data_IF_276818678105
#
_entry.id   IF_276818678105
#
_cell.length_a   1.000
_cell.length_b   1.000
_cell.length_c   1.000
_cell.angle_alpha   90.00
_cell.angle_beta   90.00
_cell.angle_gamma   90.00
#
_symmetry.space_group_name_H-M   'P 1'
#
loop_
_entity.id
_entity.type
_entity.pdbx_description
1 polymer ?
#
# COMPACT_ATOMS: atom_id res chain seq x y z
N UNK A 1 15.38 11.18 -31.49
CA UNK A 1 16.04 10.72 -31.90
C UNK A 1 16.81 9.76 -30.75
N UNK A 2 16.58 8.71 -30.52
CA UNK A 2 16.90 8.16 -29.56
C UNK A 2 18.11 6.93 -29.46
N UNK A 3 18.30 6.86 -28.26
CA UNK A 3 19.76 5.97 -28.11
C UNK A 3 19.34 4.52 -28.52
N UNK A 4 20.69 4.08 -29.73
CA UNK A 4 20.51 2.50 -30.32
C UNK A 4 21.45 1.57 -29.90
N UNK A 5 21.17 0.23 -29.98
CA UNK A 5 22.16 -0.41 -30.01
C UNK A 5 23.90 -0.11 -31.06
N UNK A 6 24.79 -0.07 -30.23
CA UNK A 6 26.04 0.44 -30.93
C UNK A 6 26.28 2.22 -30.43
N UNK A 7 25.13 2.59 -30.01
CA UNK A 7 24.95 4.07 -29.80
C UNK A 7 24.72 4.72 -28.49
N UNK A 8 24.97 3.63 -27.15
CA UNK A 8 23.84 4.13 -26.09
C UNK A 8 24.74 5.44 -25.17
N UNK A 9 26.07 5.67 -25.68
CA UNK A 9 26.43 6.63 -25.10
C UNK A 9 27.27 6.49 -24.00
N UNK A 10 27.57 5.18 -23.62
CA UNK A 10 28.43 4.29 -23.07
C UNK A 10 29.35 3.34 -23.52
N UNK A 11 30.55 3.93 -23.40
CA UNK A 11 32.13 3.16 -23.74
C UNK A 11 32.15 2.13 -22.63
N UNK A 12 32.23 0.76 -22.82
CA UNK A 12 32.61 -0.44 -22.14
C UNK A 12 33.85 -0.80 -22.43
N UNK A 13 34.83 -0.93 -21.77
CA UNK A 13 35.96 -2.12 -22.17
C UNK A 13 36.47 -2.61 -21.16
N UNK A 14 37.31 -4.27 -21.62
CA UNK A 14 37.93 -4.97 -20.68
C UNK A 14 36.67 -5.59 -19.89
N UNK A 15 35.22 -5.82 -20.03
CA UNK A 15 34.71 -6.87 -19.75
C UNK A 15 34.19 -7.81 -19.87
N UNK A 16 34.63 -8.81 -19.69
CA UNK A 16 34.04 -10.57 -20.02
C UNK A 16 33.06 -11.03 -19.29
N UNK A 17 31.96 -11.73 -20.00
CA UNK A 17 30.43 -12.31 -19.65
C UNK A 17 30.51 -13.56 -20.28
N UNK A 18 30.32 -14.93 -19.82
CA UNK A 18 30.47 -16.09 -19.71
C UNK A 18 28.83 -16.63 -19.39
N UNK A 19 28.08 -17.08 -20.46
CA UNK A 19 26.95 -17.58 -20.07
C UNK A 19 26.55 -18.70 -21.10
N UNK A 20 25.53 -19.48 -20.21
CA UNK A 20 25.23 -20.97 -20.69
C UNK A 20 24.15 -20.76 -21.76
N UNK A 21 24.42 -22.22 -22.74
CA UNK A 21 22.92 -22.00 -23.37
C UNK A 21 21.88 -22.02 -22.28
N UNK A 22 20.24 -21.52 -22.86
CA UNK A 22 19.23 -22.16 -21.90
C UNK A 22 18.46 -23.33 -21.95
N UNK A 23 19.36 -23.89 -23.31
CA UNK A 23 18.88 -25.15 -23.33
C UNK A 23 19.29 -26.05 -22.34
N UNK A 24 20.52 -26.30 -21.71
CA UNK A 24 21.91 -26.27 -20.71
C UNK A 24 21.20 -26.01 -19.32
N UNK A 25 20.54 -24.93 -19.02
CA UNK A 25 20.42 -24.43 -18.16
C UNK A 25 19.10 -25.11 -17.01
N UNK A 26 18.61 -25.18 -16.19
CA UNK A 26 17.66 -25.58 -15.42
C UNK A 26 16.64 -24.52 -14.83
N UNK A 27 15.55 -24.10 -15.53
CA UNK A 27 14.31 -22.87 -15.10
C UNK A 27 14.12 -22.32 -14.24
N UNK A 28 14.02 -23.62 -13.12
CA UNK A 28 13.80 -23.04 -11.58
C UNK A 28 14.66 -23.55 -10.89
N UNK A 29 15.76 -23.43 -11.20
CA UNK A 29 17.23 -23.92 -10.16
C UNK A 29 16.99 -22.97 -8.65
N UNK A 30 16.94 -23.49 -7.63
CA UNK A 30 16.71 -22.72 -6.55
C UNK A 30 15.88 -21.89 -6.16
N UNK A 31 14.84 -21.88 -7.16
CA UNK A 31 13.70 -21.11 -6.98
C UNK A 31 12.81 -21.35 -5.44
N UNK A 32 12.88 -22.44 -4.43
CA UNK A 32 12.67 -22.83 -3.18
C UNK A 32 13.80 -22.37 -2.17
N UNK A 33 14.94 -22.98 -2.29
CA UNK A 33 16.01 -22.94 -1.19
C UNK A 33 16.65 -21.44 -1.55
N UNK A 34 16.80 -20.60 -2.40
CA UNK A 34 17.15 -19.24 -2.52
C UNK A 34 16.16 -18.23 -3.69
N UNK A 35 14.75 -18.73 -3.77
CA UNK A 35 13.98 -17.56 -4.37
C UNK A 35 13.22 -17.45 -3.66
N UNK A 36 12.38 -18.44 -2.65
CA UNK A 36 11.40 -18.09 -1.69
C UNK A 36 12.48 -17.01 -0.31
N UNK A 37 13.45 -17.49 0.17
CA UNK A 37 14.07 -16.86 1.51
C UNK A 37 14.43 -15.47 0.63
N UNK A 38 14.82 -15.05 -0.56
CA UNK A 38 14.92 -13.66 -1.20
C UNK A 38 13.81 -13.07 -1.19
N UNK A 39 12.78 -13.94 -1.51
CA UNK A 39 11.40 -13.10 -1.82
C UNK A 39 11.27 -12.33 -0.42
N UNK A 40 11.08 -13.07 0.51
CA UNK A 40 10.93 -13.11 2.45
C UNK A 40 11.38 -11.77 2.66
N UNK A 41 12.94 -12.07 2.27
CA UNK A 41 13.91 -10.71 2.64
C UNK A 41 13.50 -9.33 1.74
N UNK A 42 12.90 -9.91 0.34
CA UNK A 42 12.29 -8.24 -0.59
C UNK A 42 10.94 -7.58 0.59
N UNK A 43 10.51 -8.96 0.61
CA UNK A 43 8.68 -8.29 1.25
C UNK A 43 9.36 -7.79 2.73
N UNK A 44 10.12 -8.15 3.49
CA UNK A 44 10.67 -7.66 4.70
C UNK A 44 11.04 -5.72 4.51
N UNK A 45 12.31 -5.54 3.63
CA UNK A 45 12.93 -4.13 3.21
C UNK A 45 11.49 -3.31 2.75
N UNK A 46 10.50 -3.63 2.39
CA UNK A 46 9.74 -2.72 1.76
C UNK A 46 8.20 -2.55 2.65
N UNK A 47 8.08 -3.58 3.57
CA UNK A 47 7.13 -4.06 4.75
C UNK A 47 6.81 -2.00 5.70
N UNK A 48 7.87 -1.57 5.91
CA UNK A 48 7.99 -0.42 6.78
C UNK A 48 7.85 0.52 6.11
N UNK A 49 7.61 0.74 4.50
CA UNK A 49 7.07 1.71 3.49
C UNK A 49 6.10 1.63 3.07
N UNK A 50 5.71 0.37 2.67
CA UNK A 50 3.97 0.18 2.60
C UNK A 50 3.34 0.28 3.46
N UNK A 51 3.34 -0.48 4.79
CA UNK A 51 2.62 -0.79 5.58
C UNK A 51 1.76 0.16 6.23
N UNK A 52 2.42 1.32 6.99
CA UNK A 52 1.83 2.04 7.36
C UNK A 52 1.06 3.14 6.93
N UNK A 53 0.75 3.60 5.57
CA UNK A 53 0.23 4.49 5.09
C UNK A 53 -1.03 3.75 4.78
N UNK A 54 -1.04 1.97 4.40
CA UNK A 54 -2.76 1.23 4.23
C UNK A 54 -3.14 0.75 5.49
N UNK A 55 -2.02 1.01 7.08
CA UNK A 55 -2.87 0.84 8.19
C UNK A 55 -3.29 2.27 8.45
N UNK A 56 -2.81 3.36 8.35
CA UNK A 56 -3.55 4.62 8.54
C UNK A 56 -4.35 5.15 7.97
N UNK A 57 -4.60 4.47 6.59
CA UNK A 57 -6.05 4.62 5.49
C UNK A 57 -6.69 3.88 5.85
N UNK A 58 -6.96 2.86 6.74
CA UNK A 58 -7.84 1.94 6.86
C UNK A 58 -8.41 2.29 8.62
N UNK A 59 -7.62 2.74 9.13
CA UNK A 59 -7.86 3.61 10.50
C UNK A 59 -9.20 4.71 9.94
N UNK A 60 -8.34 5.08 9.08
CA UNK A 60 -9.44 6.67 8.48
C UNK A 60 -10.89 6.27 8.36
N UNK A 61 -10.72 5.39 7.44
CA UNK A 61 -11.98 4.22 6.84
C UNK A 61 -12.86 3.82 7.97
N UNK A 62 -12.32 3.08 8.80
CA UNK A 62 -12.74 2.23 9.85
C UNK A 62 -13.76 3.60 10.92
N UNK A 63 -12.81 5.00 11.17
CA UNK A 63 -13.47 5.71 12.03
C UNK A 63 -14.62 6.55 11.07
N UNK A 64 -14.05 6.86 10.09
CA UNK A 64 -15.50 7.63 9.15
C UNK A 64 -16.32 6.62 9.09
N UNK A 65 -16.46 5.35 8.92
CA UNK A 65 -17.93 4.57 8.78
C UNK A 65 -18.27 4.73 10.53
N UNK A 66 -17.77 4.59 11.54
CA UNK A 66 -18.56 4.60 12.99
C UNK A 66 -18.78 5.83 13.27
N UNK A 67 -18.38 7.14 13.15
CA UNK A 67 -18.46 8.14 13.03
C UNK A 67 -20.09 8.90 12.68
N UNK A 68 -20.05 8.05 10.87
CA UNK A 68 -21.08 8.68 9.97
C UNK A 68 -22.58 7.59 10.51
N UNK A 69 -22.29 6.21 11.30
CA UNK A 69 -23.28 4.97 11.51
C UNK A 69 -23.93 6.35 13.13
N UNK A 70 -23.21 6.84 13.64
CA UNK A 70 -23.30 7.50 14.86
C UNK A 70 -24.33 8.49 14.91
N UNK A 71 -23.93 9.19 13.71
CA UNK A 71 -24.46 10.59 12.85
C UNK A 71 -26.05 10.57 12.74
N UNK A 72 -26.04 9.24 12.27
CA UNK A 72 -27.44 8.99 11.89
C UNK A 72 -28.22 8.81 12.93
N UNK A 73 -27.64 7.98 13.79
CA UNK A 73 -28.68 7.85 15.24
C UNK A 73 -29.45 9.19 15.59
N UNK A 74 -30.10 8.76 15.92
CA UNK A 74 -31.35 9.83 17.13
C UNK A 74 -30.33 10.31 18.01
N UNK A 75 -30.35 11.44 18.09
CA UNK A 75 -29.44 11.87 19.24
C UNK A 75 -30.63 12.04 20.65
N UNK A 76 -30.18 11.57 22.02
CA UNK A 76 -31.19 11.16 23.13
C UNK A 76 -31.50 12.48 23.71
N UNK A 77 -30.93 13.54 24.17
CA UNK A 77 -31.61 14.87 23.83
C UNK A 77 -31.53 16.02 23.36
N UNK A 78 -32.07 16.26 21.76
CA UNK A 78 -32.40 16.82 20.97
C UNK A 78 -33.78 17.08 21.13
N UNK A 79 -34.48 16.74 21.74
CA UNK A 79 -36.39 16.45 21.40
C UNK A 79 -36.16 17.02 23.41
N UNK A 80 -36.03 16.91 24.14
CA UNK A 80 -35.78 17.81 25.76
C UNK A 80 -35.65 19.21 25.64
N UNK A 81 -34.52 19.40 24.79
CA UNK A 81 -34.06 20.72 24.62
C UNK A 81 -35.18 21.95 23.62
N UNK A 82 -35.64 21.07 22.78
CA UNK A 82 -36.30 21.16 22.00
C UNK A 82 -37.73 21.89 22.13
N UNK A 83 -38.33 20.94 23.51
CA UNK A 83 -39.51 21.35 24.26
C UNK A 83 -39.48 22.19 25.32
N UNK A 84 -38.34 22.21 25.79
CA UNK A 84 -38.10 23.61 27.01
C UNK A 84 -37.90 24.55 25.92
N UNK A 85 -37.31 24.81 24.81
CA UNK A 85 -37.12 25.77 24.29
C UNK A 85 -38.48 26.38 23.73
N UNK A 86 -39.44 25.57 23.41
CA UNK A 86 -40.86 26.01 22.97
C UNK A 86 -41.55 26.73 24.16
N UNK A 87 -41.68 25.81 25.13
CA UNK A 87 -42.13 26.13 25.89
C UNK A 87 -41.54 27.32 26.74
N UNK A 88 -40.42 27.75 26.82
CA UNK A 88 -39.85 29.10 26.37
C UNK A 88 -40.41 30.58 25.94
N UNK A 89 -40.99 29.89 24.31
CA UNK A 89 -41.35 30.85 23.47
C UNK A 89 -42.79 31.18 23.64
N UNK A 90 -43.61 30.33 24.26
CA UNK A 90 -45.04 30.57 24.64
C UNK A 90 -45.27 31.19 25.83
N UNK A 91 -44.41 31.37 27.02
CA UNK A 91 -44.46 32.59 28.50
C UNK A 91 -44.05 33.99 27.48
#
# INVERSE_FOLDING_TARGET
MGLHFGSLGVKVRGLVTVRLSPYEQKPFAGAVSKGFPNMIRRVQEEVLFVVPPFVIGYLIYAWGEAAYQNNLRKQDGSFECAIAAAGKAEE
#
